data_IF_306337732797
#
_entry.id   IF_306337732797
#
_cell.length_a   1.000
_cell.length_b   1.000
_cell.length_c   1.000
_cell.angle_alpha   90.00
_cell.angle_beta   90.00
_cell.angle_gamma   90.00
#
_symmetry.space_group_name_H-M   'P 1'
#
loop_
_entity.id
_entity.type
_entity.pdbx_description
1 polymer ?
#
# COMPACT_ATOMS: atom_id res chain seq x y z
N UNK A 1 5.99 -13.46 3.98
CA UNK A 1 6.09 -14.85 4.50
C UNK A 1 5.01 -15.83 4.04
N UNK A 2 5.18 -17.30 3.93
CA UNK A 2 4.12 -18.00 4.22
C UNK A 2 2.84 -17.50 5.12
N UNK A 3 3.17 -17.38 6.05
CA UNK A 3 2.02 -17.09 6.69
C UNK A 3 1.45 -16.18 7.04
N UNK A 4 1.95 -14.67 6.41
CA UNK A 4 2.12 -13.32 6.61
C UNK A 4 1.65 -12.69 4.99
N UNK A 5 1.16 -13.17 4.65
CA UNK A 5 0.67 -13.11 2.91
C UNK A 5 0.39 -11.14 2.47
N UNK A 6 0.33 -10.93 1.34
CA UNK A 6 -0.28 -9.56 1.01
C UNK A 6 -1.57 -9.79 0.90
N UNK A 7 -2.34 -11.20 0.80
CA UNK A 7 -3.72 -11.56 0.35
C UNK A 7 -4.48 -11.45 2.06
N UNK A 8 -3.39 -11.79 3.12
CA UNK A 8 -3.85 -11.96 4.35
C UNK A 8 -4.40 -10.07 4.45
N UNK A 9 -3.23 -9.15 4.43
CA UNK A 9 -3.13 -7.77 4.53
C UNK A 9 -4.65 -7.28 4.03
N UNK A 10 -4.22 -7.45 2.94
CA UNK A 10 -5.81 -7.17 1.68
C UNK A 10 -7.36 -7.82 2.35
N UNK A 11 -7.50 -8.23 3.00
CA UNK A 11 -8.82 -9.52 3.54
C UNK A 11 -8.94 -8.96 5.09
N UNK A 12 -7.86 -8.17 5.33
CA UNK A 12 -8.10 -7.66 7.25
C UNK A 12 -7.78 -9.22 7.75
N UNK A 13 -7.54 -10.01 7.10
CA UNK A 13 -7.39 -11.65 8.35
C UNK A 13 -6.12 -11.54 8.83
N UNK A 14 -4.87 -10.44 8.62
CA UNK A 14 -3.71 -10.85 8.91
C UNK A 14 -2.19 -9.39 8.69
N UNK A 15 -1.82 -9.69 8.99
CA UNK A 15 -0.47 -8.92 8.72
C UNK A 15 0.49 -9.67 7.66
N UNK A 16 0.99 -8.21 6.58
CA UNK A 16 2.06 -8.66 5.43
C UNK A 16 3.31 -8.33 6.05
N UNK A 17 4.43 -9.42 6.07
CA UNK A 17 5.52 -9.44 6.36
C UNK A 17 6.54 -10.09 5.35
N UNK A 18 7.42 -9.04 5.64
CA UNK A 18 9.00 -9.86 4.88
C UNK A 18 9.02 -11.32 5.06
N UNK A 19 10.00 -11.92 4.31
CA UNK A 19 10.44 -13.25 4.72
C UNK A 19 11.47 -13.66 6.30
N UNK A 20 11.03 -14.62 6.90
CA UNK A 20 11.97 -14.27 8.20
C UNK A 20 13.60 -14.53 7.77
N UNK A 21 14.03 -14.64 6.91
CA UNK A 21 15.74 -14.81 6.15
C UNK A 21 15.90 -14.51 5.10
N UNK A 22 14.69 -13.20 4.69
CA UNK A 22 14.60 -11.93 4.08
C UNK A 22 16.15 -10.55 4.68
N UNK A 23 16.90 -10.25 4.35
CA UNK A 23 17.93 -9.82 4.75
C UNK A 23 17.99 -8.07 3.67
N UNK A 24 17.27 -7.83 2.76
CA UNK A 24 17.35 -7.08 2.11
C UNK A 24 17.10 -5.49 2.48
N UNK A 25 16.07 -5.42 3.81
CA UNK A 25 15.71 -4.58 4.25
C UNK A 25 14.61 -3.88 3.57
N UNK A 26 14.33 -4.60 2.72
CA UNK A 26 12.92 -4.07 1.52
C UNK A 26 11.72 -5.05 1.38
N UNK A 27 10.65 -4.47 1.10
CA UNK A 27 9.49 -5.48 1.31
C UNK A 27 8.70 -4.25 0.30
N UNK A 28 8.27 -5.09 -0.98
CA UNK A 28 7.57 -4.15 -1.68
C UNK A 28 5.81 -5.75 -2.53
N UNK A 29 4.87 -4.77 -2.68
CA UNK A 29 4.15 -5.62 -3.51
C UNK A 29 3.39 -4.79 -4.30
N UNK A 30 2.71 -5.02 -5.36
CA UNK A 30 2.26 -4.25 -6.36
C UNK A 30 0.51 -5.16 -6.31
N UNK A 31 -0.52 -4.14 -6.20
CA UNK A 31 -2.13 -4.48 -6.46
C UNK A 31 -2.47 -4.49 -7.36
N UNK A 32 -3.55 -4.73 -7.62
CA UNK A 32 -4.50 -4.09 -8.87
C UNK A 32 -5.88 -4.10 -8.27
N UNK A 33 -6.24 -2.80 -8.19
CA UNK A 33 -7.80 -2.42 -8.32
C UNK A 33 -8.53 -3.15 -9.10
N UNK A 34 -9.49 -3.37 -8.96
CA UNK A 34 -10.88 -3.61 -9.59
C UNK A 34 -11.02 -2.47 -10.76
N UNK A 35 -10.76 -1.30 -10.36
CA UNK A 35 -11.33 -0.05 -11.39
C UNK A 35 -10.02 1.16 -11.54
N UNK A 36 -9.67 1.67 -12.27
CA UNK A 36 -9.09 2.94 -12.45
C UNK A 36 -9.56 4.35 -11.46
N UNK A 37 -9.00 4.64 -10.47
CA UNK A 37 -9.94 5.54 -9.63
C UNK A 37 -9.51 6.30 -8.74
N UNK A 38 -9.75 7.65 -8.40
CA UNK A 38 -8.82 8.58 -7.83
C UNK A 38 -8.96 8.16 -6.42
N UNK A 39 -7.66 8.10 -5.99
CA UNK A 39 -7.12 7.70 -3.95
C UNK A 39 -7.17 8.64 -3.37
N UNK A 40 -8.05 9.48 -2.25
CA UNK A 40 -8.81 9.90 -1.51
C UNK A 40 -7.40 9.96 -0.29
N UNK A 41 -7.60 8.85 0.27
CA UNK A 41 -7.55 8.64 1.96
C UNK A 41 -6.74 7.18 1.69
N UNK A 42 -5.57 6.94 2.82
CA UNK A 42 -4.70 5.88 3.07
C UNK A 42 -4.81 5.69 4.35
N UNK A 43 -5.71 4.63 5.22
CA UNK A 43 -5.25 4.45 6.43
C UNK A 43 -3.46 3.12 6.36
N UNK A 44 -2.98 2.66 7.25
CA UNK A 44 -2.05 2.50 6.66
C UNK A 44 -1.59 1.76 8.34
N UNK A 45 -1.62 0.67 8.66
CA UNK A 45 -0.59 0.07 9.78
C UNK A 45 0.73 -0.44 9.92
N UNK A 46 1.15 -0.03 10.67
CA UNK A 46 2.52 -0.81 10.49
C UNK A 46 2.76 -1.81 11.06
N UNK A 47 3.81 -2.43 10.35
CA UNK A 47 4.49 -3.62 11.74
C UNK A 47 5.84 -3.77 11.64
N UNK A 48 6.61 -3.09 12.51
CA UNK A 48 8.43 -3.09 11.74
C UNK A 48 8.48 -2.10 10.77
N UNK A 49 7.90 -1.49 10.01
CA UNK A 49 8.62 -1.21 8.73
C UNK A 49 8.89 0.90 9.42
N UNK A 50 9.98 0.98 8.87
CA UNK A 50 10.56 2.70 8.90
C UNK A 50 10.19 3.38 8.34
N UNK A 51 10.01 3.11 6.83
CA UNK A 51 9.50 3.90 6.07
C UNK A 51 9.08 3.19 5.38
N UNK A 52 7.86 3.69 4.24
CA UNK A 52 6.65 3.75 3.32
C UNK A 52 6.99 4.41 2.06
N UNK A 53 6.94 4.15 0.92
CA UNK A 53 6.43 4.99 0.01
C UNK A 53 5.11 3.86 -1.02
N UNK A 54 4.38 4.76 -1.71
CA UNK A 54 3.68 4.39 -2.63
C UNK A 54 3.58 4.74 -3.88
N UNK A 55 3.78 3.42 -4.88
CA UNK A 55 4.12 4.35 -6.24
C UNK A 55 2.58 3.54 -7.26
N UNK A 56 2.27 4.35 -8.23
CA UNK A 56 0.88 3.93 -8.92
C UNK A 56 0.98 4.14 -10.15
N UNK A 57 -0.24 3.34 -11.12
CA UNK A 57 0.03 3.40 -12.77
C UNK A 57 -1.11 2.86 -13.14
N UNK A 58 -0.93 2.53 -14.30
CA UNK A 58 -2.11 2.06 -15.25
C UNK A 58 -2.07 0.95 -15.75
N UNK A 59 -2.96 -0.32 -15.19
CA UNK A 59 -2.67 -1.85 -16.32
C UNK A 59 -2.37 -1.89 -17.71
N UNK A 60 -3.23 -0.61 -18.54
CA UNK A 60 -2.78 -0.11 -19.60
C UNK A 60 -1.81 0.37 -19.99
N UNK A 61 -0.67 0.39 -19.13
CA UNK A 61 0.34 1.34 -19.39
C UNK A 61 1.44 0.07 -20.15
N UNK A 62 2.34 0.33 -21.36
CA UNK A 62 3.33 -0.37 -21.40
C UNK A 62 4.25 -1.28 -20.15
N UNK A 63 4.58 -2.51 -20.41
CA UNK A 63 5.09 -2.64 -19.08
C UNK A 63 6.54 -2.32 -19.17
N UNK A 64 7.28 -1.38 -19.79
CA UNK A 64 8.55 -0.46 -19.64
C UNK A 64 7.99 0.64 -18.66
N UNK A 65 6.97 1.29 -18.78
CA UNK A 65 6.54 2.70 -18.04
C UNK A 65 6.60 2.44 -16.85
N UNK A 66 7.41 3.62 -16.16
CA UNK A 66 7.88 3.51 -14.65
C UNK A 66 6.49 3.80 -14.02
N UNK A 67 6.35 3.65 -12.60
CA UNK A 67 5.36 3.59 -12.18
C UNK A 67 5.78 5.60 -11.69
N UNK A 68 4.63 6.00 -10.91
CA UNK A 68 4.67 7.61 -10.79
C UNK A 68 4.23 7.38 -8.82
N UNK A 69 5.27 8.38 -8.65
CA UNK A 69 5.11 8.59 -6.86
C UNK A 69 3.62 9.00 -6.20
N UNK A 70 2.99 8.27 -5.62
CA UNK A 70 1.88 8.93 -4.87
C UNK A 70 1.67 9.30 -4.00
N UNK A 71 2.56 8.57 -2.88
CA UNK A 71 3.14 8.82 -1.64
C UNK A 71 4.68 8.92 -1.43
N UNK A 72 5.40 10.19 -1.13
CA UNK A 72 6.86 10.22 -1.25
C UNK A 72 6.82 8.94 -0.17
N UNK A 73 8.23 8.77 0.35
CA UNK A 73 8.99 8.37 1.51
C UNK A 73 8.89 8.95 2.35
N UNK A 74 7.88 8.46 3.35
CA UNK A 74 7.83 9.17 4.63
C UNK A 74 7.98 7.86 5.82
N UNK A 75 8.99 8.44 6.92
CA UNK A 75 9.05 7.99 7.97
C UNK A 75 8.02 7.62 8.53
N UNK A 76 7.47 6.84 9.14
CA UNK A 76 6.36 5.72 10.04
C UNK A 76 7.26 5.97 12.08
N UNK A 77 8.66 5.79 11.97
CA UNK A 77 9.72 5.51 13.27
C UNK A 77 10.27 6.47 12.96
N UNK A 78 10.97 7.40 13.81
CA UNK A 78 12.10 8.29 13.97
C UNK A 78 13.36 6.55 14.54
N UNK A 79 14.56 7.19 14.10
CA UNK A 79 15.40 6.44 14.44
C UNK A 79 15.64 6.14 16.11
N UNK A 80 15.06 7.20 16.63
CA UNK A 80 15.06 7.02 18.15
C UNK A 80 13.94 6.12 18.65
N UNK A 81 13.12 6.30 17.94
CA UNK A 81 11.39 5.47 18.29
C UNK A 81 11.68 3.93 18.13
N UNK A 82 12.48 3.72 16.97
CA UNK A 82 12.78 2.37 16.50
C UNK A 82 14.11 1.49 17.85
N UNK A 83 14.74 2.62 17.76
CA UNK A 83 16.00 1.91 19.18
C UNK A 83 15.37 1.50 20.07
N UNK A 84 13.99 2.34 20.75
CA UNK A 84 13.01 2.24 21.82
C UNK A 84 11.83 1.28 21.49
N UNK A 85 11.34 0.55 20.38
CA UNK A 85 10.45 0.02 20.40
C UNK A 85 9.24 0.40 20.03
N UNK A 86 9.26 1.76 19.81
CA UNK A 86 8.03 2.48 19.48
C UNK A 86 7.42 2.57 18.13
N UNK A 87 6.09 3.30 18.19
CA UNK A 87 5.34 3.27 16.72
C UNK A 87 5.48 2.23 15.66
N UNK A 88 5.89 0.59 16.57
CA UNK A 88 6.00 -0.54 15.69
C UNK A 88 4.63 -0.90 14.97
N UNK A 89 3.65 -0.58 15.76
CA UNK A 89 2.17 -1.20 15.45
C UNK A 89 0.93 0.08 14.61
N UNK A 90 1.87 1.52 15.10
CA UNK A 90 1.22 2.65 15.28
C UNK A 90 0.48 2.40 13.24
N UNK A 91 -1.11 3.40 13.44
CA UNK A 91 -1.61 3.50 12.45
C UNK A 91 -1.12 5.10 12.05
N UNK A 92 -0.90 5.02 10.99
CA UNK A 92 -0.98 6.75 10.39
C UNK A 92 -1.75 6.44 9.02
N UNK A 93 -2.84 8.00 8.94
CA UNK A 93 -3.63 8.37 7.59
C UNK A 93 -2.51 9.20 6.69
N UNK A 94 -2.79 8.56 5.80
CA UNK A 94 -2.66 9.44 4.49
C UNK A 94 -3.38 10.44 3.60
N UNK A 95 -3.13 11.85 3.65
CA UNK A 95 -4.56 11.90 3.17
C UNK A 95 -3.70 13.01 1.80
N UNK A 96 -5.05 13.41 1.45
CA UNK A 96 -4.79 14.65 0.09
C UNK A 96 -3.06 15.35 -0.05
N UNK A 97 -3.03 16.10 1.09
CA UNK A 97 -2.02 16.83 1.49
C UNK A 97 -0.40 15.84 1.55
N UNK A 98 -0.51 15.01 1.73
CA UNK A 98 0.95 13.93 2.01
C UNK A 98 1.04 13.77 0.30
N UNK A 99 0.24 13.54 -0.85
CA UNK A 99 0.66 12.89 -1.96
C UNK A 99 1.10 13.93 -2.62
N UNK A 100 1.95 13.51 -3.89
CA UNK A 100 2.22 14.39 -4.75
C UNK A 100 0.79 14.71 -5.45
N UNK A 101 0.96 15.92 -6.18
CA UNK A 101 0.07 16.98 -6.38
C UNK A 101 -0.89 16.57 -7.40
N UNK A 102 0.23 16.18 -8.73
CA UNK A 102 0.03 16.03 -9.93
C UNK A 102 -0.78 14.08 -9.87
N UNK A 103 -0.25 13.33 -9.24
CA UNK A 103 -0.47 12.09 -9.60
C UNK A 103 -2.15 12.02 -8.43
N UNK A 104 -2.15 12.91 -7.40
CA UNK A 104 -3.33 12.60 -6.70
C UNK A 104 -4.45 13.34 -7.44
N UNK A 105 -4.55 13.39 -8.97
CA UNK A 105 -5.32 14.23 -9.49
C UNK A 105 -5.95 13.27 -10.66
N UNK A 106 -5.39 12.15 -10.51
CA UNK A 106 -5.04 11.16 -11.51
C UNK A 106 -5.98 10.03 -11.07
N UNK A 107 -6.55 9.26 -12.19
CA UNK A 107 -6.95 7.52 -11.98
C UNK A 107 -5.88 6.63 -11.95
N UNK A 108 -6.11 5.53 -11.05
CA UNK A 108 -4.58 4.49 -10.96
C UNK A 108 -5.96 3.25 -10.73
N UNK A 109 -5.18 2.27 -11.29
CA UNK A 109 -5.50 0.62 -11.26
C UNK A 109 -4.60 -0.21 -10.49
N UNK A 110 -3.41 0.48 -10.43
CA UNK A 110 -1.89 0.08 -10.04
C UNK A 110 -1.73 0.52 -8.72
N UNK A 111 -1.27 0.04 -7.76
CA UNK A 111 -0.67 0.36 -6.34
C UNK A 111 0.71 -0.47 -6.25
N UNK A 112 1.92 0.39 -5.80
CA UNK A 112 2.76 -0.63 -5.02
C UNK A 112 2.85 -0.39 -4.16
N UNK A 113 3.43 -0.61 -3.19
CA UNK A 113 3.64 -0.54 -1.74
C UNK A 113 4.87 -0.69 -1.41
N UNK A 114 5.86 -0.02 -0.72
CA UNK A 114 6.82 -0.51 -0.25
C UNK A 114 7.78 -0.05 1.02
N UNK A 115 7.46 -0.78 1.69
CA UNK A 115 8.12 -1.05 3.16
C UNK A 115 9.85 -0.73 3.19
N UNK A 116 10.29 -0.29 4.03
CA UNK A 116 11.93 -0.10 3.93
C UNK A 116 12.16 -0.37 5.33
N UNK A 117 13.14 -1.13 5.88
CA UNK A 117 13.97 -1.07 7.57
C UNK A 117 15.13 -1.22 7.29
N UNK A 118 16.13 0.03 7.33
CA UNK A 118 17.03 0.13 7.05
C UNK A 118 18.38 -0.42 8.40
N UNK A 119 17.99 -0.50 9.69
CA UNK A 119 18.50 -0.52 10.86
C UNK A 119 18.37 -1.91 11.51
N UNK A 120 17.17 -2.80 10.62
CA UNK A 120 16.99 -4.15 11.75
C UNK A 120 16.71 -5.22 10.35
N UNK A 121 17.60 -5.78 9.54
CA UNK A 121 17.81 -6.84 8.81
C UNK A 121 17.45 -7.88 8.97
N UNK A 122 17.44 -8.23 10.26
CA UNK A 122 17.45 -10.00 10.88
C UNK A 122 15.79 -10.00 10.84
N UNK A 123 14.93 -8.81 11.53
CA UNK A 123 13.94 -8.98 11.40
C UNK A 123 12.67 -8.92 10.94
N UNK A 124 11.55 -9.40 11.02
CA UNK A 124 10.33 -9.32 9.77
C UNK A 124 9.86 -8.13 10.40
N UNK A 125 9.40 -7.66 8.99
CA UNK A 125 8.73 -6.26 9.21
C UNK A 125 7.87 -5.99 7.58
N UNK A 126 6.73 -5.22 7.75
CA UNK A 126 6.05 -4.77 6.70
C UNK A 126 4.89 -4.47 7.41
N UNK A 127 3.58 -4.87 7.09
CA UNK A 127 2.29 -4.07 7.04
C UNK A 127 1.05 -4.86 7.77
N UNK A 128 0.39 -4.24 8.99
CA UNK A 128 -0.87 -4.80 9.46
C UNK A 128 -2.00 -4.53 9.20
N UNK A 129 -2.01 -3.11 8.29
CA UNK A 129 -3.25 -2.94 8.13
C UNK A 129 -2.84 -1.86 6.92
N UNK A 130 -3.89 -2.13 5.21
CA UNK A 130 -3.81 -1.09 4.30
C UNK A 130 -5.15 -1.23 3.79
N UNK A 131 -6.04 0.29 4.00
CA UNK A 131 -6.94 0.81 3.91
C UNK A 131 -7.04 2.11 2.55
N UNK A 132 -7.28 1.75 1.15
CA UNK A 132 -7.50 2.85 -0.07
C UNK A 132 -8.93 3.40 -0.11
N UNK A 133 -8.58 4.65 0.41
CA UNK A 133 -10.26 5.37 0.56
C UNK A 133 -10.14 5.68 -1.15
N UNK A 134 -11.49 5.86 -2.39
CA UNK A 134 -11.74 6.53 -3.09
C UNK A 134 -12.67 7.67 -3.14
N UNK A 135 -12.95 8.48 -4.01
CA UNK A 135 -13.66 9.30 -4.50
C UNK A 135 -14.62 8.48 -5.29
N UNK A 136 -15.79 7.67 -4.65
CA UNK A 136 -16.98 7.23 -5.52
C UNK A 136 -17.56 8.65 -6.62
N UNK A 137 -17.12 8.50 -7.55
CA UNK A 137 -17.99 9.39 -8.28
C UNK A 137 -19.49 8.29 -8.22
N UNK A 138 -19.99 9.15 -7.80
CA UNK A 138 -21.64 8.54 -7.21
C UNK A 138 -22.36 8.82 -9.19
N UNK A 139 -22.61 7.78 -9.40
CA UNK A 139 -23.49 7.66 -10.71
C UNK A 139 -24.63 8.83 -10.69
N UNK A 140 -24.92 9.84 -11.23
CA UNK A 140 -26.32 10.08 -10.66
C UNK A 140 -27.89 9.61 -10.78
N UNK A 141 -27.66 8.03 -10.43
CA UNK A 141 -28.77 7.21 -10.38
C UNK A 141 -28.48 6.92 -9.10
N UNK A 142 -28.45 7.08 -8.09
CA UNK A 142 -28.26 6.99 -6.49
C UNK A 142 -28.78 7.28 -5.67
N UNK A 143 -29.58 8.81 -6.09
CA UNK A 143 -30.43 9.56 -5.02
C UNK A 143 -31.74 9.04 -4.52
N UNK A 144 -31.75 7.60 -3.90
CA UNK A 144 -32.63 7.48 -3.06
C UNK A 144 -32.06 6.48 -2.34
N UNK A 145 -32.32 6.58 -1.06
CA UNK A 145 -32.23 5.65 0.88
C UNK A 145 -30.62 5.45 0.82
N UNK A 146 -30.98 6.21 2.12
CA UNK A 146 -30.03 5.58 3.69
C UNK A 146 -28.59 6.18 4.12
N UNK A 147 -28.48 6.50 4.91
CA UNK A 147 -27.37 6.56 5.95
C UNK A 147 -26.66 5.28 5.77
N UNK A 148 -25.43 5.43 5.89
CA UNK A 148 -23.66 5.53 6.24
C UNK A 148 -23.01 6.08 5.12
N UNK A 149 -22.45 7.01 5.27
CA UNK A 149 -21.25 7.64 4.19
C UNK A 149 -19.84 6.98 4.73
N UNK A 150 -20.10 5.37 4.53
CA UNK A 150 -19.02 4.71 4.61
C UNK A 150 -18.09 5.20 3.21
N UNK A 151 -16.60 5.93 3.51
CA UNK A 151 -16.19 6.21 2.35
C UNK A 151 -15.33 5.02 1.52
N UNK A 152 -16.07 4.75 0.55
CA UNK A 152 -15.66 3.68 -0.37
C UNK A 152 -14.53 2.86 -0.11
N UNK A 153 -14.02 1.80 0.55
CA UNK A 153 -12.54 1.50 0.54
C UNK A 153 -12.77 0.11 -0.63
N UNK A 154 -11.88 0.16 -1.65
CA UNK A 154 -11.82 -0.43 -3.01
C UNK A 154 -11.30 -1.74 -2.93
N UNK A 155 -11.51 -2.80 -3.10
CA UNK A 155 -11.16 -3.88 -3.36
C UNK A 155 -9.70 -4.52 -4.51
N UNK A 156 -8.61 -4.85 -3.30
CA UNK A 156 -7.83 -4.90 -4.07
C UNK A 156 -7.13 -6.38 -3.97
N UNK A 157 -5.98 -6.82 -5.38
CA UNK A 157 -5.78 -7.76 -5.40
C UNK A 157 -4.23 -8.26 -5.34
N UNK A 158 -3.37 -9.20 -5.18
CA UNK A 158 -2.26 -9.18 -5.62
C UNK A 158 -1.97 -9.21 -7.19
N UNK A 159 -1.20 -8.70 -7.26
CA UNK A 159 -0.74 -8.60 -9.08
C UNK A 159 -0.25 -9.94 -8.86
N UNK A 160 -0.30 -11.10 -9.56
CA UNK A 160 -0.34 -12.22 -9.95
C UNK A 160 1.14 -11.96 -11.24
N UNK A 161 2.28 -11.74 -11.05
CA UNK A 161 3.32 -11.77 -12.06
C UNK A 161 3.31 -13.22 -11.96
N UNK A 162 2.88 -13.39 -13.81
CA UNK A 162 3.13 -14.49 -14.00
C UNK A 162 4.80 -14.58 -14.33
N UNK A 163 5.09 -15.21 -13.54
CA UNK A 163 6.86 -15.47 -14.07
C UNK A 163 6.67 -15.94 -15.09
N UNK A 164 7.33 -15.31 -16.38
CA UNK A 164 7.73 -15.57 -17.76
C UNK A 164 9.07 -16.52 -17.44
N UNK A 165 9.69 -17.89 -17.66
CA UNK A 165 10.48 -18.72 -17.18
C UNK A 165 12.03 -17.59 -17.02
N UNK A 166 12.82 -18.62 -16.21
CA UNK A 166 13.84 -19.14 -16.16
C UNK A 166 14.44 -19.01 -17.39
N UNK A 167 15.56 -18.05 -18.14
CA UNK A 167 16.66 -18.69 -19.15
C UNK A 167 18.00 -17.94 -18.22
N UNK A 168 18.23 -18.56 -17.53
CA UNK A 168 19.78 -19.36 -17.90
C UNK A 168 19.78 -21.05 -17.70
#
# INVERSE_FOLDING_TARGET
DPRHTVESLIKGSGSWLSHASDRTGRLQTDLQLECATTISFIDLGNSGSVMISIDVGRSSWPSNQPLVTLLPTVALMTPAEWRAGKNALAVRMFKQVDFNSEAAKEKWDRVRIICTQPFRKDAQFGLSLLRLHTNAELSPLRDTLTKAVQDPVINMTQCKFQKRGTCF
#
